data_IF_033108540297
#
_entry.id   IF_033108540297
#
_cell.length_a   1.000
_cell.length_b   1.000
_cell.length_c   1.000
_cell.angle_alpha   90.00
_cell.angle_beta   90.00
_cell.angle_gamma   90.00
#
_symmetry.space_group_name_H-M   'P 1'
#
loop_
_entity.id
_entity.type
_entity.pdbx_description
1 polymer ?
#
# COMPACT_ATOMS: atom_id res chain seq x y z
N UNK A 1 -14.01 29.27 -46.70
CA UNK A 1 -14.02 29.14 -45.39
C UNK A 1 -14.37 30.27 -44.49
N UNK A 2 -15.35 29.98 -43.89
CA UNK A 2 -15.89 31.59 -42.77
C UNK A 2 -14.19 32.15 -42.60
N UNK A 3 -14.45 33.40 -41.62
CA UNK A 3 -13.53 34.03 -40.82
C UNK A 3 -13.18 33.33 -39.62
N UNK A 4 -14.42 33.06 -38.59
CA UNK A 4 -14.73 32.32 -37.73
C UNK A 4 -14.10 31.10 -37.64
N UNK A 5 -14.46 30.11 -39.12
CA UNK A 5 -13.53 28.52 -39.19
C UNK A 5 -12.22 28.88 -38.99
N UNK A 6 -11.43 29.85 -39.73
CA UNK A 6 -10.17 30.08 -39.95
C UNK A 6 -9.56 30.37 -38.67
N UNK A 7 -10.36 31.47 -37.88
CA UNK A 7 -9.90 31.66 -36.22
C UNK A 7 -9.82 30.50 -35.50
N UNK A 8 -10.87 29.59 -35.47
CA UNK A 8 -11.12 28.56 -34.52
C UNK A 8 -9.94 27.63 -34.97
N UNK A 9 -9.54 27.46 -36.34
CA UNK A 9 -8.25 26.49 -36.81
C UNK A 9 -6.84 27.10 -36.22
N UNK A 10 -6.82 28.31 -36.03
CA UNK A 10 -5.89 28.99 -35.29
C UNK A 10 -6.08 28.82 -33.47
N UNK A 11 -6.69 29.03 -33.25
CA UNK A 11 -6.97 28.74 -32.03
C UNK A 11 -6.37 27.14 -31.70
N UNK A 12 -7.14 26.27 -31.91
CA UNK A 12 -6.99 25.02 -31.97
C UNK A 12 -5.48 24.23 -32.16
N UNK A 13 -4.68 24.83 -33.46
CA UNK A 13 -3.73 25.05 -33.49
C UNK A 13 -2.34 25.52 -31.87
N UNK A 14 -2.93 26.85 -31.53
CA UNK A 14 -2.33 27.08 -30.48
C UNK A 14 -2.55 26.49 -29.19
N UNK A 15 -3.34 25.83 -28.97
CA UNK A 15 -3.87 24.80 -28.06
C UNK A 15 -3.34 23.72 -28.08
N UNK A 16 -2.97 23.07 -29.19
CA UNK A 16 -2.06 22.08 -29.17
C UNK A 16 -0.81 21.97 -28.83
N UNK A 17 -0.16 22.98 -29.32
CA UNK A 17 1.08 23.73 -29.69
C UNK A 17 1.66 24.04 -27.86
N UNK A 18 0.95 24.56 -27.01
CA UNK A 18 0.74 25.12 -25.77
C UNK A 18 0.13 23.69 -25.16
N UNK A 19 -0.39 22.36 -24.93
CA UNK A 19 -0.19 21.30 -24.03
C UNK A 19 0.46 20.69 -23.79
N UNK A 20 1.41 20.17 -24.71
CA UNK A 20 2.19 19.65 -24.07
C UNK A 20 3.14 20.48 -23.26
N UNK A 21 3.39 21.15 -22.98
CA UNK A 21 4.16 22.39 -22.02
C UNK A 21 3.51 22.64 -20.69
N UNK A 22 1.90 23.08 -21.39
CA UNK A 22 1.24 22.50 -19.94
C UNK A 22 1.19 21.62 -18.76
N UNK A 23 1.28 20.41 -19.61
CA UNK A 23 1.34 19.52 -18.96
C UNK A 23 3.04 19.32 -17.86
N UNK A 24 3.81 19.66 -18.55
CA UNK A 24 4.93 19.62 -18.01
C UNK A 24 5.26 20.67 -16.74
N UNK A 25 4.49 21.73 -17.14
CA UNK A 25 4.26 22.54 -15.76
C UNK A 25 3.91 22.11 -14.31
N UNK A 26 2.54 21.66 -14.81
CA UNK A 26 1.66 21.05 -14.25
C UNK A 26 1.98 19.92 -13.42
N UNK A 27 2.89 18.74 -13.58
CA UNK A 27 3.45 17.73 -13.45
C UNK A 27 2.45 16.53 -13.84
N UNK A 28 1.46 16.51 -14.83
CA UNK A 28 0.28 15.76 -15.51
C UNK A 28 1.50 14.78 -16.58
N UNK A 29 2.25 15.05 -16.42
CA UNK A 29 2.77 14.83 -17.69
C UNK A 29 3.44 13.07 -17.66
N UNK A 30 2.96 12.30 -18.64
CA UNK A 30 3.56 10.82 -18.60
C UNK A 30 4.85 10.91 -18.35
N UNK A 31 5.66 10.27 -17.50
CA UNK A 31 7.04 9.70 -17.70
C UNK A 31 7.26 9.47 -19.31
N UNK A 32 8.39 9.60 -19.95
CA UNK A 32 8.37 8.45 -20.82
C UNK A 32 8.87 7.07 -20.48
N UNK A 33 7.92 7.03 -21.79
CA UNK A 33 7.61 5.22 -21.89
C UNK A 33 9.07 4.82 -22.43
N UNK A 34 10.16 3.85 -21.60
CA UNK A 34 10.47 3.33 -22.19
C UNK A 34 10.41 2.54 -23.82
N UNK A 35 10.92 3.32 -24.62
CA UNK A 35 10.94 2.61 -25.90
C UNK A 35 11.07 1.05 -26.32
N UNK A 36 10.33 0.12 -26.40
CA UNK A 36 9.86 -1.21 -26.67
C UNK A 36 11.04 -1.50 -27.47
N UNK A 37 11.87 -2.39 -27.30
CA UNK A 37 12.97 -2.80 -27.84
C UNK A 37 14.49 -3.18 -27.59
N UNK A 38 14.41 -4.17 -27.19
CA UNK A 38 15.74 -5.20 -26.57
C UNK A 38 15.34 -5.82 -25.69
N UNK A 39 15.19 -6.87 -26.18
CA UNK A 39 15.32 -8.61 -26.23
C UNK A 39 16.91 -8.55 -25.30
N UNK A 40 17.29 -8.19 -24.21
CA UNK A 40 18.46 -8.80 -23.82
C UNK A 40 18.16 -10.19 -23.18
N UNK A 41 18.28 -11.04 -23.52
CA UNK A 41 19.06 -11.89 -23.20
C UNK A 41 19.28 -12.12 -21.46
N UNK A 42 18.74 -13.45 -20.93
CA UNK A 42 18.36 -14.17 -19.81
C UNK A 42 20.00 -14.42 -19.98
N UNK A 43 21.22 -13.86 -18.82
CA UNK A 43 22.02 -14.74 -18.19
C UNK A 43 21.87 -15.06 -16.92
N UNK A 44 21.97 -16.39 -16.59
CA UNK A 44 21.93 -16.09 -14.98
C UNK A 44 23.04 -15.88 -14.28
N UNK A 45 22.49 -15.25 -13.15
CA UNK A 45 23.68 -14.28 -12.60
C UNK A 45 23.76 -15.48 -11.42
N UNK A 46 24.75 -15.89 -11.14
CA UNK A 46 25.59 -16.90 -10.13
C UNK A 46 25.36 -16.00 -8.79
N UNK A 47 24.70 -16.74 -7.66
CA UNK A 47 24.79 -16.43 -6.73
C UNK A 47 25.78 -15.82 -5.77
N UNK A 48 26.12 -14.76 -5.05
CA UNK A 48 27.04 -14.22 -4.28
C UNK A 48 27.04 -14.96 -2.84
N UNK A 49 27.96 -16.58 -2.66
CA UNK A 49 28.14 -17.07 -1.30
C UNK A 49 28.76 -15.65 -0.76
N UNK A 50 28.36 -14.78 0.15
CA UNK A 50 28.90 -14.05 1.15
C UNK A 50 29.00 -15.10 2.66
N UNK A 51 29.93 -15.59 2.84
CA UNK A 51 30.27 -15.67 3.98
C UNK A 51 30.65 -14.60 5.19
N UNK A 52 29.94 -13.76 5.83
CA UNK A 52 31.05 -13.77 6.86
C UNK A 52 30.13 -13.11 8.28
N UNK A 53 30.50 -14.06 9.05
CA UNK A 53 29.92 -13.96 10.32
C UNK A 53 29.49 -12.49 10.86
N UNK A 54 28.48 -12.56 11.78
CA UNK A 54 27.39 -11.57 12.99
C UNK A 54 26.90 -12.71 13.86
N UNK A 55 26.66 -12.20 15.02
CA UNK A 55 26.76 -13.14 16.36
C UNK A 55 25.80 -13.74 16.97
N UNK A 56 25.64 -14.80 16.70
CA UNK A 56 24.37 -15.24 17.26
C UNK A 56 23.75 -14.80 18.85
N UNK A 57 22.30 -14.56 18.86
CA UNK A 57 21.87 -14.42 19.76
C UNK A 57 21.41 -15.84 20.52
N UNK A 58 21.85 -15.91 21.55
CA UNK A 58 21.93 -17.52 22.40
C UNK A 58 20.32 -17.72 23.09
N UNK A 59 19.96 -18.65 22.70
CA UNK A 59 19.08 -20.03 23.03
C UNK A 59 18.27 -19.40 23.93
N UNK A 60 16.98 -19.12 23.65
CA UNK A 60 15.60 -19.23 24.55
C UNK A 60 14.67 -20.14 23.84
N UNK A 61 14.56 -21.06 24.54
CA UNK A 61 13.13 -21.74 23.72
C UNK A 61 12.34 -21.72 23.20
N UNK A 62 12.19 -22.02 22.21
CA UNK A 62 10.82 -21.84 21.50
C UNK A 62 9.85 -22.60 22.24
N UNK A 63 9.26 -22.29 22.84
CA UNK A 63 8.02 -22.91 23.11
C UNK A 63 6.45 -22.81 22.23
N UNK A 64 6.89 -24.21 21.66
CA UNK A 64 5.48 -24.05 20.30
C UNK A 64 4.34 -24.35 21.35
N UNK A 65 4.08 -23.01 21.66
CA UNK A 65 2.43 -22.96 22.24
C UNK A 65 1.30 -23.49 21.39
N UNK A 66 1.22 -24.78 21.71
CA UNK A 66 0.16 -25.20 21.07
C UNK A 66 -0.97 -24.67 21.90
N UNK A 67 -2.03 -24.23 20.65
CA UNK A 67 -3.03 -23.44 20.89
C UNK A 67 -4.26 -24.38 19.99
N UNK A 68 -4.24 -26.16 20.28
CA UNK A 68 -4.91 -26.98 19.22
C UNK A 68 -6.56 -26.51 21.44
N UNK A 69 -7.27 -25.33 21.00
CA UNK A 69 -8.61 -25.19 21.62
C UNK A 69 -9.23 -25.87 20.52
N UNK A 70 -9.62 -27.37 20.72
CA UNK A 70 -10.72 -27.68 20.21
C UNK A 70 -12.22 -26.51 20.26
N UNK A 71 -12.65 -26.57 18.96
CA UNK A 71 -13.52 -25.76 19.10
C UNK A 71 -14.98 -26.71 18.71
N UNK A 72 -15.22 -27.10 19.83
CA UNK A 72 -16.59 -27.76 19.85
C UNK A 72 -17.91 -26.47 20.28
N UNK A 73 -18.50 -26.85 19.04
CA UNK A 73 -20.31 -26.17 18.76
C UNK A 73 -19.88 -24.98 18.23
N UNK A 74 -20.72 -24.78 16.99
CA UNK A 74 -21.74 -23.27 16.56
C UNK A 74 -21.79 -21.86 17.71
N UNK A 75 -20.65 -21.32 16.84
CA UNK A 75 -20.71 -20.03 17.39
C UNK A 75 -19.13 -19.29 16.88
N UNK A 76 -19.55 -18.36 16.24
CA UNK A 76 -18.07 -17.51 16.03
C UNK A 76 -17.86 -16.46 17.31
N UNK A 77 -16.79 -16.91 17.94
CA UNK A 77 -16.35 -16.18 19.22
C UNK A 77 -16.18 -14.96 18.32
N UNK A 78 -16.89 -14.26 18.54
CA UNK A 78 -15.61 -12.65 18.59
C UNK A 78 -15.70 -12.65 19.98
N UNK A 79 -13.82 -12.64 19.69
CA UNK A 79 -13.42 -12.44 21.12
C UNK A 79 -13.12 -10.72 21.44
N UNK A 80 -13.69 -10.33 22.38
CA UNK A 80 -13.93 -9.15 22.73
C UNK A 80 -12.70 -8.46 23.76
N UNK A 81 -11.74 -8.58 22.82
CA UNK A 81 -10.77 -7.77 22.88
C UNK A 81 -10.30 -6.77 22.08
N UNK A 82 -10.36 -5.69 23.39
CA UNK A 82 -10.01 -3.90 22.64
C UNK A 82 -8.96 -4.02 21.77
N UNK A 83 -9.16 -3.67 20.60
CA UNK A 83 -8.45 -3.18 19.82
C UNK A 83 -7.40 -1.79 19.99
N UNK A 84 -5.99 -2.23 19.82
CA UNK A 84 -4.94 -2.37 20.50
C UNK A 84 -4.52 -1.23 19.13
N UNK A 85 -3.97 -0.19 19.16
CA UNK A 85 -3.26 0.43 17.96
C UNK A 85 -1.59 0.94 18.51
N UNK A 86 -0.79 0.12 17.52
CA UNK A 86 0.66 -0.05 17.72
C UNK A 86 1.22 1.41 17.06
N UNK A 87 1.89 2.35 17.48
CA UNK A 87 2.41 3.35 15.96
C UNK A 87 4.58 3.32 16.20
N UNK A 88 4.31 3.28 14.49
CA UNK A 88 5.41 2.98 14.19
C UNK A 88 6.03 4.34 13.75
N UNK A 89 7.16 4.61 14.26
CA UNK A 89 8.14 6.09 13.81
C UNK A 89 9.14 5.94 13.26
N UNK A 90 9.63 6.59 12.01
CA UNK A 90 10.82 6.25 10.87
C UNK A 90 10.86 7.83 10.81
N UNK A 91 12.32 7.54 10.13
CA UNK A 91 12.45 9.29 9.18
C UNK A 91 11.70 9.90 8.41
N UNK A 92 11.20 8.78 7.91
CA UNK A 92 10.13 9.09 6.64
C UNK A 92 8.49 8.99 7.20
N UNK A 93 8.24 8.03 8.03
CA UNK A 93 6.42 8.34 8.61
C UNK A 93 6.58 7.59 9.55
N UNK A 94 5.55 7.90 10.23
CA UNK A 94 4.52 7.53 11.11
C UNK A 94 3.70 6.49 10.56
N UNK A 95 3.50 5.38 11.20
CA UNK A 95 1.91 4.80 10.78
C UNK A 95 1.36 4.03 11.89
N UNK A 96 -0.08 4.15 12.10
CA UNK A 96 -0.71 3.65 13.64
C UNK A 96 -0.98 2.42 12.48
N UNK A 97 -0.71 1.08 13.90
CA UNK A 97 -1.04 -0.26 13.18
C UNK A 97 -2.32 -0.74 14.49
N UNK A 98 -3.43 -0.98 14.08
CA UNK A 98 -4.45 -1.81 14.33
C UNK A 98 -3.97 -3.67 14.63
N UNK A 99 -4.94 -4.04 16.14
CA UNK A 99 -4.51 -5.36 16.10
C UNK A 99 -5.98 -5.99 15.20
N UNK A 100 -6.65 -4.93 14.84
CA UNK A 100 -8.34 -5.13 14.10
C UNK A 100 -7.35 -5.75 12.56
N UNK A 101 -7.87 -6.89 12.23
CA UNK A 101 -7.58 -7.62 10.95
C UNK A 101 -6.32 -8.25 10.83
N UNK A 102 -5.79 -8.37 12.22
CA UNK A 102 -4.08 -8.71 12.19
C UNK A 102 -2.80 -7.75 12.01
N UNK A 103 -3.11 -6.09 11.74
CA UNK A 103 -2.34 -5.39 11.24
C UNK A 103 -2.96 -4.18 10.85
N UNK A 104 -4.18 -4.11 10.59
CA UNK A 104 -4.87 -2.81 9.35
C UNK A 104 -4.13 -1.47 9.81
N UNK A 105 -4.20 -1.21 9.62
CA UNK A 105 -3.73 -0.07 9.09
C UNK A 105 -4.44 1.49 9.62
N UNK A 106 -4.65 2.43 10.77
CA UNK A 106 -5.28 3.57 11.10
C UNK A 106 -4.74 4.68 10.22
N UNK A 107 -3.43 4.89 10.46
CA UNK A 107 -2.78 6.42 9.79
C UNK A 107 -1.22 5.70 8.89
N UNK A 108 -1.16 6.71 8.02
CA UNK A 108 0.44 6.50 7.77
C UNK A 108 0.38 7.75 6.88
N UNK A 109 1.23 8.21 8.13
CA UNK A 109 1.54 9.90 7.73
C UNK A 109 2.93 9.61 7.10
N UNK A 110 3.08 10.60 6.21
CA UNK A 110 4.23 10.73 5.48
C UNK A 110 5.10 12.24 5.94
N UNK A 111 6.09 12.05 6.48
CA UNK A 111 6.50 13.52 6.99
C UNK A 111 7.07 14.62 6.25
N UNK A 112 7.40 14.32 5.23
CA UNK A 112 8.45 15.53 4.11
C UNK A 112 7.39 15.68 3.20
N UNK A 113 5.99 15.11 3.19
CA UNK A 113 4.69 15.84 2.26
C UNK A 113 4.01 16.75 2.62
N UNK A 114 3.57 17.89 3.04
CA UNK A 114 2.85 19.01 2.75
C UNK A 114 1.62 19.37 2.33
N UNK A 115 0.28 19.07 2.67
CA UNK A 115 -0.38 19.59 1.80
C UNK A 115 -0.48 20.96 1.67
N UNK A 116 -1.60 21.49 0.52
CA UNK A 116 -1.46 22.92 0.65
C UNK A 116 -1.72 24.07 2.05
N UNK A 117 -2.84 23.10 2.67
CA UNK A 117 -2.87 23.59 4.14
C UNK A 117 -2.05 23.49 5.11
N UNK A 118 -0.40 22.54 4.87
CA UNK A 118 0.45 22.47 5.55
C UNK A 118 -0.13 21.41 6.77
N UNK A 119 -1.23 20.61 6.55
CA UNK A 119 -1.53 18.88 6.92
C UNK A 119 -0.07 18.02 6.10
N UNK A 120 -0.17 17.09 6.55
CA UNK A 120 0.93 16.22 6.41
C UNK A 120 0.04 14.66 5.37
N UNK A 121 0.17 14.45 4.68
CA UNK A 121 -0.15 13.65 3.95
C UNK A 121 -0.45 12.10 4.31
N UNK A 122 -1.45 11.99 4.50
CA UNK A 122 -1.86 10.59 5.39
C UNK A 122 -2.57 9.44 3.94
N UNK A 123 -1.87 8.37 4.25
CA UNK A 123 -2.24 7.48 3.34
C UNK A 123 -3.66 6.87 3.16
N UNK A 124 -4.00 6.98 4.74
CA UNK A 124 -5.20 6.30 5.04
C UNK A 124 -6.42 7.18 4.94
N UNK A 125 -7.37 7.24 4.53
CA UNK A 125 -8.03 7.79 3.76
C UNK A 125 -9.45 7.44 4.54
N UNK A 126 -10.16 7.87 5.88
CA UNK A 126 -11.30 7.47 6.03
C UNK A 126 -12.38 6.54 5.48
N UNK A 127 -12.99 7.26 4.31
CA UNK A 127 -13.54 7.16 2.59
C UNK A 127 -13.33 5.93 2.31
N UNK A 128 -12.00 5.43 1.91
CA UNK A 128 -11.75 5.20 0.58
C UNK A 128 -10.77 3.83 1.48
N UNK A 129 -10.11 4.11 2.30
CA UNK A 129 -9.31 2.43 2.50
C UNK A 129 -9.25 1.99 4.29
N UNK A 130 -10.26 2.42 4.91
CA UNK A 130 -10.40 2.23 6.05
C UNK A 130 -10.25 0.55 6.32
N UNK A 131 -10.93 -0.22 5.10
CA UNK A 131 -10.85 -1.55 5.24
C UNK A 131 -9.74 -2.75 4.38
N UNK A 132 -8.31 -1.51 4.86
CA UNK A 132 -7.05 -1.66 4.16
C UNK A 132 -6.59 -3.41 5.34
N UNK A 133 -5.78 -4.35 3.55
CA UNK A 133 -5.06 -5.27 4.90
C UNK A 133 -5.90 -6.37 4.98
N UNK A 134 -6.77 -6.42 5.13
CA UNK A 134 -8.05 -7.28 5.14
C UNK A 134 -8.03 -8.15 4.37
N UNK A 135 -8.11 -9.84 4.82
CA UNK A 135 -8.04 -10.87 4.62
C UNK A 135 -9.93 -11.39 4.72
N UNK A 136 -9.48 -11.72 2.84
CA UNK A 136 -11.20 -12.52 2.66
C UNK A 136 -10.75 -13.95 2.02
N UNK A 137 -11.59 -15.15 2.59
CA UNK A 137 -11.63 -16.05 1.71
C UNK A 137 -13.06 -17.15 1.35
N UNK A 138 -12.53 -17.83 0.69
CA UNK A 138 -14.20 -19.08 0.67
C UNK A 138 -13.68 -20.14 1.61
N UNK A 139 -14.56 -20.60 2.51
CA UNK A 139 -14.47 -21.62 3.28
C UNK A 139 -14.77 -22.79 3.00
N UNK A 140 -14.45 -23.92 3.30
CA UNK A 140 -15.04 -25.38 2.28
C UNK A 140 -16.34 -25.50 1.64
N UNK A 141 -17.59 -24.54 2.47
CA UNK A 141 -18.62 -24.55 2.34
C UNK A 141 -19.10 -23.07 1.16
N UNK A 142 -18.07 -22.83 0.75
CA UNK A 142 -18.49 -21.40 0.02
C UNK A 142 -18.79 -20.29 0.76
N UNK A 143 -18.82 -20.27 1.86
CA UNK A 143 -19.08 -18.91 2.73
C UNK A 143 -18.07 -17.87 2.66
N UNK A 144 -18.28 -16.27 2.53
CA UNK A 144 -17.46 -15.49 2.57
C UNK A 144 -16.96 -15.49 4.24
N UNK A 145 -15.73 -15.51 4.37
CA UNK A 145 -15.14 -15.45 5.82
C UNK A 145 -14.29 -13.57 5.64
N UNK A 146 -15.03 -13.16 6.53
CA UNK A 146 -14.26 -12.12 6.37
C UNK A 146 -12.94 -12.06 8.03
N UNK A 147 -11.19 -11.55 7.85
CA UNK A 147 -10.84 -11.60 8.86
C UNK A 147 -10.40 -10.19 9.27
N UNK A 148 -11.66 -9.71 10.26
CA UNK A 148 -11.48 -8.27 10.59
C UNK A 148 -11.97 -8.53 11.90
N UNK A 149 -11.76 -9.44 12.69
CA UNK A 149 -11.82 -9.26 13.99
C UNK A 149 -10.58 -8.62 14.83
N UNK A 150 -11.01 -8.50 16.20
CA UNK A 150 -9.21 -8.13 16.46
C UNK A 150 -8.54 -9.12 17.29
N UNK A 151 -7.20 -9.32 17.15
CA UNK A 151 -6.19 -9.93 17.24
C UNK A 151 -5.64 -9.72 18.61
N UNK A 152 -5.30 -10.58 19.39
CA UNK A 152 -4.46 -10.57 20.52
C UNK A 152 -3.10 -10.11 20.14
N UNK A 153 -2.31 -8.72 20.84
CA UNK A 153 -0.94 -8.60 21.17
C UNK A 153 -0.57 -9.16 22.64
#
# INVERSE_FOLDING_TARGET
>A
MDKNTVLAFLIIALILMGMPYYYEMIGLAPPPSPEEGQEESFKPIRAPSIGSSFPAPENTPVQRGGFAKRFDGDGVVKSFSEEKIVYVETPLYVAGVSSRGGGSLVSFILKNYPLNDSTLVDLVVKEINQGNLLIKFKDFSGESVTLDNVWEL
#
